data_IF_604203259022
#
_entry.id   IF_604203259022
#
_cell.length_a   1.000
_cell.length_b   1.000
_cell.length_c   1.000
_cell.angle_alpha   90.00
_cell.angle_beta   90.00
_cell.angle_gamma   90.00
#
_symmetry.space_group_name_H-M   'P 1'
#
loop_
_entity.id
_entity.type
_entity.pdbx_description
1 polymer ?
#
# COMPACT_ATOMS: atom_id res chain seq x y z
N UNK A 1 6.67 74.84 1.20
CA UNK A 1 6.76 74.37 0.04
C UNK A 1 6.90 72.30 0.68
N UNK A 2 5.89 71.60 0.32
CA UNK A 2 5.97 70.17 0.10
C UNK A 2 7.33 69.24 0.09
N UNK A 3 7.66 68.10 0.59
CA UNK A 3 8.15 67.27 0.17
C UNK A 3 6.74 66.48 0.57
N UNK A 4 6.62 65.44 -0.80
CA UNK A 4 5.41 64.16 -0.39
C UNK A 4 6.31 63.15 -0.11
N UNK A 5 6.28 62.86 0.89
CA UNK A 5 6.83 61.04 1.53
C UNK A 5 6.12 59.93 0.90
N UNK A 6 6.09 59.18 -0.15
CA UNK A 6 5.32 58.14 -0.49
C UNK A 6 6.15 57.23 0.16
N UNK A 7 4.61 56.56 1.01
CA UNK A 7 4.77 55.31 1.61
C UNK A 7 4.52 54.10 0.68
N UNK A 8 5.43 53.66 0.61
CA UNK A 8 5.40 52.48 -0.56
C UNK A 8 5.19 50.72 0.46
N UNK A 9 4.18 50.58 0.82
CA UNK A 9 3.14 49.54 1.40
C UNK A 9 3.96 48.19 0.35
N UNK A 10 5.30 47.79 1.24
CA UNK A 10 5.84 46.54 0.83
C UNK A 10 4.54 45.34 1.58
N UNK A 11 3.81 44.95 0.55
CA UNK A 11 2.79 44.13 0.68
C UNK A 11 3.86 42.25 0.97
N UNK A 12 4.28 42.48 2.29
CA UNK A 12 5.09 41.07 1.94
C UNK A 12 4.11 40.40 2.08
N UNK A 13 3.39 39.88 1.06
CA UNK A 13 2.88 38.14 0.68
C UNK A 13 4.21 37.56 1.73
N UNK A 14 3.30 36.83 2.66
CA UNK A 14 4.32 35.40 3.20
C UNK A 14 3.66 34.41 2.40
N UNK A 15 4.50 34.26 1.67
CA UNK A 15 4.47 33.07 1.07
C UNK A 15 4.65 31.98 2.19
N UNK A 16 4.06 31.51 2.58
CA UNK A 16 4.07 30.08 3.98
C UNK A 16 4.58 29.15 3.11
N UNK A 17 5.72 28.89 3.05
CA UNK A 17 6.36 27.74 2.75
C UNK A 17 5.83 26.97 3.88
N UNK A 18 4.97 25.93 3.35
CA UNK A 18 4.63 24.85 3.58
C UNK A 18 6.31 23.87 3.44
N UNK A 19 6.88 24.06 4.52
CA UNK A 19 7.79 22.35 5.18
C UNK A 19 7.44 21.31 4.35
N UNK A 20 7.93 20.69 2.99
CA UNK A 20 7.28 19.44 2.33
C UNK A 20 7.43 18.29 3.36
N UNK A 21 6.52 18.00 4.29
CA UNK A 21 6.42 17.02 5.33
C UNK A 21 5.74 15.24 4.65
N UNK A 22 6.80 15.11 3.40
CA UNK A 22 6.65 13.50 3.11
C UNK A 22 7.89 13.18 3.53
N UNK A 23 7.72 12.26 4.25
CA UNK A 23 9.13 11.57 4.45
C UNK A 23 9.88 10.87 3.07
N UNK A 24 11.01 11.24 3.20
CA UNK A 24 12.08 10.90 2.39
C UNK A 24 12.00 9.32 2.11
N UNK A 25 11.90 8.78 0.74
CA UNK A 25 12.19 7.85 0.35
C UNK A 25 13.26 6.95 0.63
N UNK A 26 13.99 6.47 1.65
CA UNK A 26 15.35 5.82 1.74
C UNK A 26 15.30 4.55 0.77
N UNK A 27 16.04 4.73 0.31
CA UNK A 27 16.14 3.29 -0.89
C UNK A 27 17.95 2.35 0.07
N UNK A 28 17.18 1.27 0.40
CA UNK A 28 18.24 0.47 1.08
C UNK A 28 18.82 -0.70 0.72
N UNK A 29 19.95 -0.69 0.07
CA UNK A 29 20.60 -2.08 -0.44
C UNK A 29 21.19 -1.88 -2.02
N UNK A 30 21.26 -0.69 -2.88
CA UNK A 30 21.26 0.00 -4.25
C UNK A 30 22.84 -0.24 -3.58
N UNK A 31 23.24 -1.04 -4.49
CA UNK A 31 25.02 -1.85 -4.81
C UNK A 31 25.00 -3.24 -5.55
N UNK A 32 26.03 -3.37 -5.64
CA UNK A 32 25.94 -4.67 -6.03
C UNK A 32 25.79 -5.70 -5.52
N UNK A 33 24.82 -5.83 -4.68
CA UNK A 33 23.64 -6.29 -4.31
C UNK A 33 22.48 -6.63 -5.28
N UNK A 34 22.16 -7.71 -5.41
CA UNK A 34 20.75 -7.73 -6.21
C UNK A 34 19.51 -7.84 -5.30
N UNK A 35 19.82 -7.00 -4.14
CA UNK A 35 18.54 -6.72 -3.10
C UNK A 35 17.68 -5.26 -3.52
N UNK A 36 16.60 -4.76 -3.54
CA UNK A 36 16.15 -3.39 -3.45
C UNK A 36 15.07 -3.32 -2.65
N UNK A 37 15.16 -2.64 -1.54
CA UNK A 37 14.44 -2.32 -0.10
C UNK A 37 14.02 -0.79 -0.21
N UNK A 38 12.84 -0.56 -0.18
CA UNK A 38 11.94 0.48 -0.32
C UNK A 38 11.54 0.71 1.17
N UNK A 39 12.16 1.88 2.00
CA UNK A 39 11.74 2.40 3.04
C UNK A 39 11.10 3.83 2.97
N UNK A 40 9.58 3.35 2.30
CA UNK A 40 8.54 4.69 2.49
C UNK A 40 8.33 4.90 1.17
N UNK A 41 7.10 5.20 0.96
CA UNK A 41 6.80 5.97 -0.24
C UNK A 41 4.95 6.03 -0.03
N UNK A 42 4.41 7.16 -0.33
CA UNK A 42 2.70 7.25 -0.19
C UNK A 42 1.62 6.58 -0.73
N UNK A 43 1.16 5.88 0.11
CA UNK A 43 0.09 5.10 -0.44
C UNK A 43 -0.87 5.62 -1.61
N UNK A 44 -1.45 5.50 -2.37
CA UNK A 44 -2.03 5.64 -3.71
C UNK A 44 -3.32 5.53 -2.65
N UNK A 45 -4.65 6.45 -3.99
CA UNK A 45 -5.73 6.76 -3.79
C UNK A 45 -6.96 5.44 -3.56
N UNK A 46 -7.62 5.12 -2.62
CA UNK A 46 -7.99 3.97 -2.68
C UNK A 46 -8.96 4.07 -4.05
N UNK A 47 -8.61 2.50 -4.72
CA UNK A 47 -9.59 2.57 -6.04
C UNK A 47 -10.86 2.92 -5.63
N UNK A 48 -11.75 3.22 -7.07
CA UNK A 48 -13.42 3.74 -6.60
C UNK A 48 -14.05 2.42 -6.70
N UNK A 49 -14.68 1.99 -5.86
CA UNK A 49 -15.58 1.16 -6.09
C UNK A 49 -15.86 0.56 -7.33
N UNK A 50 -16.21 -0.46 -8.20
CA UNK A 50 -16.52 -0.80 -9.39
C UNK A 50 -17.89 -0.79 -9.30
N UNK A 51 -18.31 -0.01 -10.69
CA UNK A 51 -19.90 0.22 -10.99
C UNK A 51 -20.22 -1.25 -10.45
N UNK A 52 -21.71 -1.47 -9.83
CA UNK A 52 -22.29 -2.03 -9.34
C UNK A 52 -23.21 -3.13 -10.80
N UNK A 53 -22.87 -4.25 -10.85
CA UNK A 53 -23.21 -5.33 -12.20
C UNK A 53 -25.13 -4.99 -11.85
N UNK A 54 -25.58 -4.91 -13.20
CA UNK A 54 -26.79 -5.06 -13.82
C UNK A 54 -27.43 -6.05 -12.79
N UNK A 55 -29.03 -5.83 -12.09
CA UNK A 55 -29.53 -6.20 -11.33
C UNK A 55 -30.07 -7.52 -11.72
N UNK A 56 -29.71 -8.25 -11.76
CA UNK A 56 -30.80 -9.93 -12.42
C UNK A 56 -31.93 -10.01 -12.52
N UNK A 57 -33.00 -10.45 -12.70
CA UNK A 57 -34.18 -10.65 -13.34
C UNK A 57 -34.57 -11.12 -11.36
N UNK A 58 -35.45 -10.67 -11.19
CA UNK A 58 -36.51 -10.87 -9.96
C UNK A 58 -36.77 -12.45 -9.66
N UNK A 59 -36.17 -13.04 -8.67
CA UNK A 59 -36.49 -14.70 -8.48
C UNK A 59 -37.85 -14.67 -7.68
N UNK A 60 -38.62 -15.73 -8.37
CA UNK A 60 -39.75 -16.45 -8.46
C UNK A 60 -39.61 -16.11 -6.60
N UNK A 61 -41.19 -15.88 -6.29
CA UNK A 61 -41.43 -15.38 -5.02
C UNK A 61 -41.73 -17.07 -4.15
N UNK A 62 -40.88 -17.40 -3.23
CA UNK A 62 -41.11 -18.47 -2.24
C UNK A 62 -42.12 -18.28 -1.23
N UNK A 63 -42.73 -20.06 -1.09
CA UNK A 63 -44.38 -19.71 -0.08
C UNK A 63 -43.74 -19.43 1.52
N UNK A 64 -44.71 -18.84 1.70
CA UNK A 64 -44.42 -17.84 3.69
C UNK A 64 -43.87 -19.37 4.40
N UNK A 65 -42.50 -18.96 5.16
CA UNK A 65 -42.83 -20.08 6.27
C UNK A 65 -43.42 -19.73 6.69
N UNK A 66 -43.48 -20.84 7.76
CA UNK A 66 -43.99 -21.06 9.39
C UNK A 66 -43.14 -20.01 10.47
N UNK A 67 -43.95 -19.72 11.27
CA UNK A 67 -43.90 -18.43 12.45
C UNK A 67 -42.67 -19.16 13.20
N UNK A 68 -41.73 -18.55 13.48
CA UNK A 68 -40.99 -19.03 14.73
C UNK A 68 -41.08 -18.84 15.99
N UNK A 69 -40.86 -19.88 16.93
CA UNK A 69 -41.04 -20.02 18.62
C UNK A 69 -40.22 -18.53 19.06
N UNK A 70 -40.83 -18.18 20.27
CA UNK A 70 -39.68 -17.32 20.73
C UNK A 70 -38.78 -17.45 21.36
N UNK A 71 -38.00 -16.18 21.17
CA UNK A 71 -36.28 -16.37 21.80
C UNK A 71 -36.57 -16.31 23.36
N UNK A 72 -35.34 -17.41 23.25
CA UNK A 72 -34.62 -16.93 24.58
C UNK A 72 -33.48 -16.01 25.39
N UNK A 73 -33.94 -15.58 26.47
CA UNK A 73 -32.98 -14.41 26.99
C UNK A 73 -31.76 -14.12 26.90
N UNK A 74 -31.40 -12.94 26.75
CA UNK A 74 -29.99 -12.63 26.78
C UNK A 74 -29.38 -12.58 28.05
N UNK A 75 -27.96 -12.19 28.60
CA UNK A 75 -27.05 -11.83 27.67
C UNK A 75 -25.74 -12.58 28.53
N UNK A 76 -24.51 -12.35 27.91
CA UNK A 76 -23.14 -12.33 28.12
C UNK A 76 -22.34 -11.11 28.02
N UNK A 77 -22.12 -10.39 28.63
CA UNK A 77 -21.61 -9.14 28.13
C UNK A 77 -20.04 -9.89 27.63
N UNK A 78 -19.65 -9.13 26.41
CA UNK A 78 -18.22 -9.62 26.46
C UNK A 78 -17.72 -9.40 26.81
N UNK A 79 -16.30 -9.85 27.92
CA UNK A 79 -15.14 -9.33 28.37
C UNK A 79 -14.54 -9.18 27.51
N UNK A 80 -14.06 -8.39 27.13
CA UNK A 80 -12.91 -8.19 26.18
C UNK A 80 -11.52 -8.46 27.18
N UNK A 81 -11.08 -9.35 26.33
CA UNK A 81 -9.90 -10.37 26.68
C UNK A 81 -9.13 -9.42 26.91
N UNK A 82 -8.15 -9.65 28.18
CA UNK A 82 -6.85 -8.55 28.15
C UNK A 82 -6.06 -8.26 27.10
N UNK A 83 -6.21 -8.91 25.72
CA UNK A 83 -5.34 -9.19 24.42
C UNK A 83 -5.90 -7.65 23.71
N UNK A 84 -6.95 -7.24 24.26
CA UNK A 84 -7.31 -6.02 22.92
C UNK A 84 -6.98 -4.76 23.48
N UNK A 85 -6.31 -4.88 25.11
CA UNK A 85 -6.21 -3.73 25.68
C UNK A 85 -4.03 -3.08 25.80
N UNK A 86 -3.74 -4.14 25.21
CA UNK A 86 -1.92 -4.06 24.61
C UNK A 86 -2.06 -4.40 23.31
N UNK A 87 -3.25 -4.69 22.54
CA UNK A 87 -3.29 -5.24 21.09
C UNK A 87 -2.38 -3.68 20.36
N UNK A 88 -1.09 -4.24 19.80
CA UNK A 88 -0.16 -3.42 19.39
C UNK A 88 -0.79 -2.81 17.79
N UNK A 89 -0.82 -1.78 17.23
CA UNK A 89 -1.51 -1.07 16.19
C UNK A 89 -0.29 -1.45 14.68
N UNK A 90 0.44 -1.70 14.66
CA UNK A 90 1.52 -2.04 13.81
C UNK A 90 3.06 -2.33 14.34
N UNK A 91 3.70 -2.72 13.45
CA UNK A 91 5.42 -3.19 14.07
C UNK A 91 6.10 -2.55 14.74
N UNK A 92 5.58 -1.03 14.81
CA UNK A 92 6.73 -0.49 15.81
C UNK A 92 6.36 -0.63 17.41
N UNK A 93 4.96 -0.50 17.35
CA UNK A 93 4.55 -0.93 18.77
C UNK A 93 4.80 -2.73 19.26
N UNK A 94 4.32 -3.27 19.07
CA UNK A 94 5.61 -4.57 18.79
C UNK A 94 7.03 -4.49 19.10
N UNK A 95 7.84 -3.62 18.25
CA UNK A 95 9.15 -3.62 18.56
C UNK A 95 9.37 -3.14 20.15
N UNK A 96 8.39 -1.92 20.39
CA UNK A 96 8.73 -0.98 21.71
C UNK A 96 7.87 -2.10 22.62
N UNK A 97 7.16 -2.81 22.51
CA UNK A 97 7.03 -3.89 23.41
C UNK A 97 8.22 -5.41 23.31
N UNK A 98 9.11 -5.00 23.11
CA UNK A 98 9.86 -6.39 23.54
C UNK A 98 9.75 -7.43 22.03
N UNK A 99 9.04 -7.21 21.04
CA UNK A 99 9.45 -8.07 19.97
C UNK A 99 10.19 -7.67 19.02
N UNK A 100 11.32 -8.79 19.44
CA UNK A 100 12.38 -7.99 18.36
C UNK A 100 12.74 -8.98 17.26
N UNK A 101 12.09 -10.18 16.93
CA UNK A 101 12.34 -11.45 16.04
C UNK A 101 10.90 -10.72 15.04
N UNK A 102 12.17 -10.83 13.16
CA UNK A 102 10.76 -10.81 12.34
C UNK A 102 10.33 -11.51 12.03
N UNK A 103 8.99 -11.83 12.37
CA UNK A 103 8.03 -13.05 12.23
C UNK A 103 6.52 -12.08 11.07
N UNK A 104 5.68 -13.14 11.31
CA UNK A 104 3.89 -12.52 10.70
C UNK A 104 3.51 -12.46 12.26
N UNK A 105 2.98 -11.31 12.35
CA UNK A 105 2.60 -10.92 13.80
C UNK A 105 0.82 -10.37 13.46
N UNK A 106 0.12 -10.74 14.61
CA UNK A 106 -1.49 -9.71 14.45
C UNK A 106 -1.24 -8.61 14.97
N UNK A 107 -1.96 -7.43 14.65
CA UNK A 107 -2.03 -5.98 14.65
C UNK A 107 -3.13 -5.56 14.86
N UNK A 108 -3.68 -4.74 15.36
CA UNK A 108 -5.31 -3.92 15.48
C UNK A 108 -4.92 -2.83 14.97
N UNK A 109 -4.54 -2.14 13.59
CA UNK A 109 -4.05 -0.34 13.24
C UNK A 109 -5.83 -0.08 13.63
N UNK A 110 -6.96 -0.37 13.59
CA UNK A 110 -8.22 0.39 13.67
C UNK A 110 -8.23 0.64 15.46
N UNK A 111 -7.28 -0.54 15.56
CA UNK A 111 -7.74 -0.73 17.68
C UNK A 111 -9.35 -2.15 17.40
N UNK A 112 -9.67 -2.82 16.65
CA UNK A 112 -10.89 -3.61 16.43
C UNK A 112 -10.53 -4.87 15.15
N UNK A 113 -10.15 -4.07 13.87
CA UNK A 113 -10.18 -5.12 13.62
C UNK A 113 -8.11 -6.19 13.03
N UNK A 114 -8.29 -7.66 13.36
CA UNK A 114 -6.85 -8.13 13.71
C UNK A 114 -6.28 -7.95 11.80
N UNK A 115 -5.28 -7.67 11.49
CA UNK A 115 -4.76 -7.84 10.57
C UNK A 115 -3.32 -8.43 10.82
N UNK A 116 -3.24 -9.46 10.16
CA UNK A 116 -1.72 -10.68 10.22
C UNK A 116 -0.56 -10.18 8.85
N UNK A 117 0.27 -9.41 9.57
CA UNK A 117 1.79 -8.81 9.04
C UNK A 117 2.76 -9.23 9.19
N UNK A 118 3.95 -9.20 8.06
CA UNK A 118 5.14 -9.80 8.17
C UNK A 118 5.56 -8.05 8.51
N UNK A 119 6.27 -8.23 10.04
CA UNK A 119 7.23 -7.78 10.69
C UNK A 119 8.10 -7.41 10.75
N UNK A 120 9.66 -6.25 9.69
CA UNK A 120 11.10 -6.58 9.84
C UNK A 120 11.45 -6.11 10.92
N UNK A 121 12.23 -6.39 11.98
CA UNK A 121 12.58 -5.80 13.16
C UNK A 121 13.79 -5.64 13.06
N UNK A 122 14.28 -5.62 12.56
CA UNK A 122 15.58 -5.81 11.83
C UNK A 122 16.56 -4.47 10.93
N UNK A 123 15.73 -4.43 9.96
CA UNK A 123 16.04 -3.47 9.06
C UNK A 123 16.14 -2.26 9.44
N UNK A 124 17.11 -1.51 9.46
CA UNK A 124 17.04 0.47 9.92
C UNK A 124 16.25 0.57 11.06
N UNK A 125 16.81 -0.14 12.45
CA UNK A 125 16.14 0.24 13.64
C UNK A 125 14.78 -0.74 13.60
N UNK A 126 14.24 -1.83 12.74
CA UNK A 126 13.23 -2.21 13.09
C UNK A 126 11.85 -1.95 13.43
N UNK A 127 10.68 -2.49 13.23
CA UNK A 127 9.23 -1.92 13.53
C UNK A 127 8.87 -1.74 12.23
N UNK A 128 8.78 -2.46 11.03
CA UNK A 128 8.42 -2.13 9.44
C UNK A 128 7.26 -2.77 9.41
N UNK A 129 6.34 -2.63 8.69
CA UNK A 129 5.46 -3.36 8.52
C UNK A 129 6.28 -4.00 6.70
N UNK A 130 5.94 -4.76 6.23
CA UNK A 130 6.65 -5.59 5.14
C UNK A 130 4.88 -5.80 4.35
N UNK A 131 4.54 -4.72 2.81
CA UNK A 131 3.33 -4.94 2.31
C UNK A 131 3.48 -5.84 1.27
N UNK A 132 4.88 -5.73 0.62
CA UNK A 132 5.34 -6.51 -0.87
C UNK A 132 6.31 -7.18 -0.43
N UNK A 133 6.57 -8.23 -1.18
CA UNK A 133 7.91 -9.10 -1.22
C UNK A 133 8.24 -10.01 -2.80
N UNK A 134 9.29 -9.69 -3.11
CA UNK A 134 9.56 -10.19 -4.30
C UNK A 134 10.84 -11.24 -4.26
N UNK A 135 11.19 -12.09 -3.91
CA UNK A 135 12.55 -12.96 -4.39
C UNK A 135 13.01 -14.69 -4.94
N UNK A 136 11.84 -14.90 -5.38
CA UNK A 136 12.30 -16.51 -6.00
C UNK A 136 11.08 -16.68 -7.10
N UNK A 137 10.17 -15.89 -8.23
CA UNK A 137 8.92 -15.71 -9.00
C UNK A 137 8.33 -16.98 -8.53
N UNK A 138 8.01 -17.37 -7.56
CA UNK A 138 7.52 -18.78 -7.54
C UNK A 138 5.34 -18.14 -7.23
N UNK A 139 5.28 -16.63 -7.47
CA UNK A 139 3.95 -16.12 -7.35
C UNK A 139 3.58 -15.12 -8.75
N UNK A 140 2.77 -15.41 -9.24
CA UNK A 140 2.77 -14.60 -10.44
C UNK A 140 1.92 -13.57 -10.00
N UNK A 141 2.24 -12.52 -10.69
CA UNK A 141 1.97 -10.79 -10.10
C UNK A 141 0.76 -9.81 -10.93
N UNK A 142 0.96 -10.58 -12.51
CA UNK A 142 0.06 -10.19 -13.14
C UNK A 142 -1.21 -10.25 -12.79
N UNK A 143 -2.14 -9.82 -12.11
CA UNK A 143 -2.75 -10.38 -11.35
C UNK A 143 -4.41 -9.13 -11.81
N UNK A 144 -5.52 -9.22 -11.25
CA UNK A 144 -6.48 -8.29 -11.39
C UNK A 144 -6.61 -7.30 -10.59
N UNK A 145 -7.72 -6.40 -10.56
CA UNK A 145 -7.79 -5.64 -9.48
C UNK A 145 -7.94 -6.23 -8.37
N UNK A 146 -9.49 -7.13 -8.63
CA UNK A 146 -9.95 -7.68 -7.50
C UNK A 146 -8.83 -8.41 -6.23
N UNK A 147 -7.82 -9.29 -6.68
CA UNK A 147 -6.34 -9.48 -6.58
C UNK A 147 -5.78 -8.48 -5.44
N UNK A 148 -5.32 -7.51 -6.37
CA UNK A 148 -4.54 -6.32 -6.26
C UNK A 148 -5.62 -5.89 -4.70
N UNK A 149 -6.94 -5.62 -4.46
CA UNK A 149 -7.63 -5.35 -3.29
C UNK A 149 -7.40 -6.12 -2.48
N UNK A 150 -7.94 -7.32 -2.46
CA UNK A 150 -7.39 -8.72 -1.33
C UNK A 150 -5.82 -8.74 -1.09
N UNK A 151 -5.15 -9.08 -1.69
CA UNK A 151 -3.68 -9.48 -1.36
C UNK A 151 -4.13 -10.44 -1.88
N UNK A 152 -2.55 -11.54 -2.02
CA UNK A 152 -2.48 -12.82 -2.98
C UNK A 152 -1.14 -12.71 -2.65
N UNK A 153 -0.76 -14.63 -2.62
CA UNK A 153 0.66 -15.08 -2.32
C UNK A 153 0.46 -15.85 -1.47
N UNK A 154 1.96 -15.70 -0.84
CA UNK A 154 1.73 -16.69 0.17
C UNK A 154 2.85 -16.51 1.44
N UNK A 155 2.38 -16.51 2.59
CA UNK A 155 2.95 -16.00 4.40
C UNK A 155 4.47 -16.78 3.94
N UNK A 156 4.81 -17.56 3.44
CA UNK A 156 6.20 -17.84 3.29
C UNK A 156 7.07 -17.92 2.33
N UNK A 157 6.44 -16.83 1.40
CA UNK A 157 7.14 -16.61 0.14
C UNK A 157 6.71 -15.43 -0.65
N UNK A 158 6.15 -15.26 -1.57
CA UNK A 158 6.07 -13.70 -2.19
C UNK A 158 4.64 -13.47 -1.70
N UNK A 159 4.36 -12.43 -1.83
CA UNK A 159 3.19 -11.68 -1.63
C UNK A 159 3.17 -10.20 -1.92
N UNK A 160 1.43 -10.12 -2.13
CA UNK A 160 1.17 -8.46 -2.02
C UNK A 160 -0.34 -8.50 -0.67
N UNK A 161 0.07 -7.47 0.05
CA UNK A 161 -0.51 -7.51 1.51
C UNK A 161 -1.84 -7.20 1.14
N UNK A 162 -2.34 -6.50 0.02
CA UNK A 162 -3.79 -6.17 -0.60
C UNK A 162 -3.93 -4.52 -0.39
N UNK A 163 -4.66 -3.95 -1.12
CA UNK A 163 -4.58 -2.27 -1.44
C UNK A 163 -5.72 -1.67 -0.07
N UNK A 164 -6.81 -2.77 0.23
CA UNK A 164 -7.83 -2.28 1.41
C UNK A 164 -6.44 -2.07 2.57
N UNK A 165 -5.82 -3.07 2.87
CA UNK A 165 -5.19 -3.46 3.93
C UNK A 165 -3.90 -2.13 4.48
N UNK A 166 -3.43 -1.68 3.36
CA UNK A 166 -1.92 -1.06 3.12
C UNK A 166 -2.98 0.37 3.03
N UNK A 167 -4.12 0.95 2.56
CA UNK A 167 -4.63 1.93 3.08
C UNK A 167 -5.05 1.91 4.59
N UNK A 168 -5.69 0.68 4.98
CA UNK A 168 -5.90 1.17 6.79
C UNK A 168 -4.55 1.38 7.60
N UNK A 169 -3.70 0.70 7.09
CA UNK A 169 -2.25 1.24 7.84
C UNK A 169 -1.73 2.44 7.43
N UNK A 170 -2.30 2.99 6.96
CA UNK A 170 -1.80 4.33 6.53
C UNK A 170 -2.80 5.66 6.47
N UNK A 171 -4.02 5.54 6.99
CA UNK A 171 -5.39 6.11 7.04
C UNK A 171 -5.07 6.56 8.37
N UNK A 172 -3.90 6.56 9.22
CA UNK A 172 -3.83 7.00 10.69
C UNK A 172 -3.81 8.59 10.77
N UNK A 173 -3.34 9.24 9.61
CA UNK A 173 -2.89 10.49 10.13
C UNK A 173 -3.13 11.18 8.06
N UNK A 174 -4.20 11.87 7.42
CA UNK A 174 -4.19 11.94 6.34
C UNK A 174 -4.00 13.80 6.54
N UNK A 175 -2.15 14.00 5.95
CA UNK A 175 -1.60 15.11 5.79
C UNK A 175 -0.85 14.65 4.26
N UNK A 176 -1.72 14.16 3.27
CA UNK A 176 -1.43 13.85 2.21
C UNK A 176 -2.43 14.19 1.03
N UNK A 177 -3.69 14.82 1.12
CA UNK A 177 -4.94 15.49 0.34
C UNK A 177 -3.99 16.25 -0.39
N UNK A 178 -3.15 16.57 -0.23
CA UNK A 178 -2.41 17.52 -1.58
C UNK A 178 -1.32 17.33 -2.40
N UNK A 179 -0.82 15.96 -2.31
CA UNK A 179 -0.13 15.39 -3.31
C UNK A 179 -0.08 13.60 -3.23
N UNK A 180 -0.30 12.91 -4.01
CA UNK A 180 0.13 12.45 -5.41
C UNK A 180 -1.11 11.75 -6.31
N UNK A 181 -1.28 12.51 -7.63
CA UNK A 181 -2.86 12.27 -7.62
C UNK A 181 -2.68 11.27 -8.44
N UNK A 182 -1.84 9.94 -8.61
CA UNK A 182 -2.04 8.67 -9.73
C UNK A 182 -2.86 7.48 -9.26
N UNK A 183 -4.03 7.05 -9.33
CA UNK A 183 -4.51 5.83 -8.96
C UNK A 183 -3.74 4.87 -9.43
N UNK A 184 -3.95 3.75 -8.66
CA UNK A 184 -3.26 2.29 -8.99
C UNK A 184 -4.42 1.44 -9.72
N UNK A 185 -3.49 1.11 -10.91
CA UNK A 185 -3.77 0.21 -12.49
C UNK A 185 -4.11 -1.16 -12.20
N UNK A 186 -4.40 -1.79 -13.02
CA UNK A 186 -4.39 -3.24 -12.77
C UNK A 186 -4.75 -3.67 -14.59
N UNK A 187 -4.57 -4.86 -15.05
CA UNK A 187 -4.70 -5.43 -16.19
C UNK A 187 -5.92 -5.04 -17.04
N UNK A 188 -7.16 -5.00 -15.67
CA UNK A 188 -8.40 -5.35 -15.91
C UNK A 188 -9.12 -4.17 -15.47
N UNK A 189 -8.39 -3.17 -14.84
CA UNK A 189 -8.93 -1.94 -14.59
C UNK A 189 -8.02 -0.61 -14.73
N UNK A 190 -8.04 0.21 -16.22
CA UNK A 190 -7.07 1.26 -16.13
C UNK A 190 -7.28 2.95 -15.32
N UNK A 191 -6.83 3.00 -15.09
CA UNK A 191 -6.68 4.44 -14.06
C UNK A 191 -5.84 4.89 -14.35
N UNK A 192 -4.82 4.97 -15.72
CA UNK A 192 -3.48 5.61 -15.43
C UNK A 192 -3.89 7.09 -17.02
N UNK A 193 -2.82 7.21 -17.02
CA UNK A 193 -3.10 8.86 -17.90
C UNK A 193 -2.22 8.52 -19.64
N UNK A 194 -2.10 7.21 -19.63
CA UNK A 194 -1.59 7.17 -21.17
C UNK A 194 -2.96 6.57 -22.06
N UNK A 195 -2.73 6.45 -23.39
CA UNK A 195 -4.11 6.39 -23.90
C UNK A 195 -3.91 4.69 -24.81
N UNK A 196 -2.71 3.79 -23.74
CA UNK A 196 -2.91 2.67 -23.57
C UNK A 196 -2.69 2.16 -22.04
N UNK A 197 -3.29 0.68 -21.85
CA UNK A 197 -3.37 0.27 -20.59
C UNK A 197 -1.70 -0.18 -20.07
N UNK A 198 -1.38 0.57 -18.77
CA UNK A 198 0.20 0.94 -18.98
C UNK A 198 0.64 -0.80 -18.11
N UNK A 199 -0.32 -1.33 -17.48
CA UNK A 199 -0.56 -2.40 -16.25
C UNK A 199 -0.58 -3.61 -17.54
N UNK A 200 -1.14 -3.86 -18.28
CA UNK A 200 -1.11 -4.30 -19.62
C UNK A 200 -0.02 -4.84 -20.62
N UNK A 201 0.64 -2.89 -20.41
CA UNK A 201 1.91 -3.85 -21.37
C UNK A 201 2.83 -3.87 -20.40
N UNK A 202 2.97 -3.41 -19.02
CA UNK A 202 4.32 -3.64 -18.46
C UNK A 202 3.72 -4.97 -17.23
N UNK A 203 3.26 -5.10 -17.37
CA UNK A 203 2.48 -6.90 -16.80
C UNK A 203 3.26 -6.75 -15.64
N UNK A 204 2.64 -5.82 -14.71
CA UNK A 204 2.48 -5.63 -13.07
C UNK A 204 1.03 -4.86 -12.99
N UNK A 205 0.56 -4.61 -11.50
CA UNK A 205 -0.08 -3.40 -11.21
C UNK A 205 0.22 -2.35 -10.21
N UNK A 206 0.15 -1.72 -10.59
CA UNK A 206 0.89 -0.51 -10.15
C UNK A 206 0.48 0.91 -9.99
N UNK A 207 1.01 2.27 -9.14
CA UNK A 207 0.26 3.52 -9.67
C UNK A 207 0.60 4.41 -10.72
N UNK A 208 0.69 3.61 -12.46
CA UNK A 208 0.94 3.99 -13.15
C UNK A 208 0.83 5.04 -13.67
N UNK A 209 1.79 5.96 -14.66
CA UNK A 209 1.62 7.40 -15.18
C UNK A 209 1.75 7.20 -16.17
N UNK A 210 2.85 7.28 -16.92
CA UNK A 210 3.19 7.62 -18.44
C UNK A 210 4.56 6.80 -18.85
N UNK A 211 4.67 5.03 -18.94
CA UNK A 211 3.96 4.39 -17.94
C UNK A 211 4.71 4.82 -16.55
N UNK A 212 5.98 4.22 -16.29
CA UNK A 212 6.71 4.04 -15.28
C UNK A 212 7.98 4.34 -14.82
N UNK A 213 9.05 4.79 -14.09
CA UNK A 213 10.27 4.67 -13.54
C UNK A 213 10.85 3.38 -12.62
N UNK A 214 9.28 2.66 -12.16
CA UNK A 214 9.37 1.55 -11.84
C UNK A 214 8.53 0.94 -11.75
N UNK A 215 8.71 -0.64 -11.85
CA UNK A 215 7.63 -1.63 -11.32
C UNK A 215 7.86 -2.93 -11.08
N UNK A 216 8.01 -2.66 -9.66
CA UNK A 216 8.12 -3.70 -8.83
C UNK A 216 7.62 -4.73 -8.51
N UNK A 217 6.38 -4.83 -9.26
CA UNK A 217 5.17 -5.53 -9.34
C UNK A 217 4.83 -6.71 -10.83
N UNK A 218 6.34 -6.00 -11.34
CA UNK A 218 6.24 -6.71 -13.42
C UNK A 218 6.50 -7.91 -12.93
N UNK A 219 7.25 -8.38 -13.85
CA UNK A 219 7.95 -10.22 -14.17
C UNK A 219 8.77 -10.69 -13.58
N UNK A 220 8.67 -11.31 -13.14
CA UNK A 220 10.46 -11.64 -12.04
C UNK A 220 10.79 -12.82 -13.62
N UNK A 221 12.08 -11.54 -13.65
CA UNK A 221 12.98 -12.11 -15.07
C UNK A 221 14.59 -12.84 -14.28
N UNK A 222 14.68 -12.05 -13.26
CA UNK A 222 15.79 -12.80 -12.33
C UNK A 222 17.37 -12.09 -13.35
N UNK A 223 17.11 -11.01 -13.50
CA UNK A 223 18.30 -10.24 -14.02
C UNK A 223 18.28 -9.38 -15.36
N UNK A 224 19.13 -9.55 -16.41
CA UNK A 224 19.33 -9.21 -17.35
C UNK A 224 18.33 -9.79 -18.82
N UNK A 225 17.31 -8.79 -19.25
CA UNK A 225 16.08 -9.16 -20.02
C UNK A 225 16.28 -8.20 -21.52
N UNK A 226 15.43 -8.78 -21.99
CA UNK A 226 15.15 -8.00 -23.84
C UNK A 226 13.77 -7.00 -23.77
N UNK A 227 13.32 -8.03 -23.03
CA UNK A 227 12.18 -6.92 -23.41
C UNK A 227 11.94 -5.92 -22.35
N UNK A 228 11.86 -4.64 -22.81
CA UNK A 228 12.11 -3.18 -22.23
C UNK A 228 11.08 -3.12 -21.18
N UNK A 229 11.46 -2.65 -19.50
CA UNK A 229 10.52 -2.20 -18.26
C UNK A 229 9.64 -3.25 -18.12
N UNK A 230 8.80 -4.53 -18.44
CA UNK A 230 8.29 -5.34 -17.86
C UNK A 230 8.52 -6.23 -16.69
N UNK A 231 9.99 -5.95 -16.56
CA UNK A 231 10.63 -6.70 -15.37
C UNK A 231 10.67 -5.81 -14.22
N UNK A 232 10.63 -6.67 -12.79
CA UNK A 232 10.55 -5.95 -11.47
C UNK A 232 11.97 -5.11 -11.25
N UNK A 233 11.34 -3.60 -12.14
CA UNK A 233 12.21 -2.35 -12.42
C UNK A 233 12.44 -1.40 -11.75
N UNK A 234 13.57 -1.12 -11.16
CA UNK A 234 13.77 0.28 -10.82
C UNK A 234 15.00 1.22 -12.18
N UNK A 235 14.24 1.87 -12.22
CA UNK A 235 15.10 2.97 -13.60
C UNK A 235 16.21 3.66 -13.02
N UNK A 236 16.45 4.05 -11.51
CA UNK A 236 17.70 5.07 -11.58
C UNK A 236 18.65 3.98 -11.21
N UNK A 237 18.23 2.61 -10.56
CA UNK A 237 19.23 1.61 -10.04
C UNK A 237 19.49 0.77 -11.59
N UNK A 238 19.17 0.05 -11.81
CA UNK A 238 19.83 -1.19 -12.77
C UNK A 238 19.33 -0.42 -14.05
N UNK A 239 18.51 0.46 -14.39
CA UNK A 239 18.18 0.90 -15.84
C UNK A 239 16.63 -0.27 -16.05
N UNK A 240 16.26 0.02 -17.14
CA UNK A 240 14.84 -0.80 -17.74
C UNK A 240 14.90 -2.42 -18.19
N UNK A 241 16.08 -2.60 -18.60
CA UNK A 241 15.95 -4.23 -18.65
C UNK A 241 16.95 -5.23 -17.77
N UNK A 242 17.10 -4.88 -16.40
CA UNK A 242 17.47 -5.67 -15.34
C UNK A 242 16.15 -5.63 -14.26
N UNK A 243 15.73 -6.93 -13.90
CA UNK A 243 14.64 -7.29 -13.28
C UNK A 243 15.19 -7.87 -11.48
N UNK A 244 14.75 -7.61 -10.83
CA UNK A 244 16.00 -7.32 -9.80
C UNK A 244 15.69 -8.78 -8.95
N UNK A 245 15.94 -9.50 -8.29
CA UNK A 245 15.89 -10.71 -7.50
C UNK A 245 15.33 -10.98 -6.20
N UNK A 246 15.51 -9.63 -5.94
CA UNK A 246 14.92 -9.18 -4.93
C UNK A 246 14.41 -8.12 -4.81
N UNK A 247 12.93 -7.59 -4.00
CA UNK A 247 12.65 -6.69 -3.49
C UNK A 247 10.85 -6.37 -2.47
N UNK A 248 11.55 -5.59 -1.78
CA UNK A 248 10.68 -5.72 -0.64
C UNK A 248 10.15 -3.56 -0.29
N UNK A 249 8.82 -3.66 -0.33
CA UNK A 249 8.08 -2.68 0.51
C UNK A 249 7.80 -2.84 1.44
N UNK A 250 8.32 -1.15 2.49
CA UNK A 250 7.78 -1.50 3.89
C UNK A 250 7.41 -0.07 4.41
N UNK A 251 6.57 -0.47 5.26
CA UNK A 251 6.24 1.31 6.13
C UNK A 251 6.10 1.09 7.20
N UNK A 252 6.70 2.00 8.11
CA UNK A 252 6.54 2.56 9.62
C UNK A 252 6.41 3.96 9.92
N UNK A 253 5.78 4.23 11.10
CA UNK A 253 5.67 5.67 11.18
C UNK A 253 6.69 6.11 11.11
N UNK A 254 6.36 7.70 11.14
CA UNK A 254 7.21 8.77 11.26
C UNK A 254 7.43 8.79 12.66
N UNK A 255 8.40 9.21 13.30
CA UNK A 255 8.55 9.67 14.74
C UNK A 255 8.04 11.08 15.01
#
# INVERSE_FOLDING_TARGET
>A
MSPSTFIVFWLLIKLSNAEDSCPEIKVVGIGDSDKLTILRGCPGIPGSHGLKGDVGPPGETGEPGVKGTQGIKGEKGQFGTMETMYAARNCKELLDQGFFLSDWYTIYPDGETPLKVLCDMHTDGGGWIVFQRRWDGSVDFFRDWKSYKNGFGSRLNEFWLGNDNIHILTSAGDSLTLHHNMKFTTKDQDNDIYSLNCADLFKGGWWYVQCHHSNLNGLYLSGQHRTEAVGINWYHGRGQNYSYKFSEMKIRPVE
#
